data_IF_170880268359
#
_entry.id   IF_170880268359
#
_cell.length_a   1.000
_cell.length_b   1.000
_cell.length_c   1.000
_cell.angle_alpha   90.00
_cell.angle_beta   90.00
_cell.angle_gamma   90.00
#
_symmetry.space_group_name_H-M   'P 1'
#
loop_
_entity.id
_entity.type
_entity.pdbx_description
1 polymer ?
#
# COMPACT_ATOMS: atom_id res chain seq x y z
N UNK A 1 -5.17 13.38 -3.52
CA UNK A 1 -4.49 12.36 -3.93
C UNK A 1 -4.43 11.86 -5.66
N UNK A 2 -5.38 12.54 -6.50
CA UNK A 2 -5.48 11.82 -7.67
C UNK A 2 -4.16 12.13 -8.59
N UNK A 3 -3.84 13.88 -8.48
CA UNK A 3 -3.22 14.57 -9.22
C UNK A 3 -1.55 14.29 -8.94
N UNK A 4 -1.31 13.47 -7.25
CA UNK A 4 0.17 12.91 -7.00
C UNK A 4 0.49 11.51 -7.68
N UNK A 5 -1.19 11.17 -7.81
CA UNK A 5 -0.58 9.38 -8.51
C UNK A 5 -0.48 9.79 -10.29
N UNK A 6 -0.99 10.28 -10.75
CA UNK A 6 -1.09 10.97 -12.12
C UNK A 6 0.07 11.49 -12.52
N UNK A 7 1.17 12.26 -11.39
CA UNK A 7 2.43 12.82 -11.48
C UNK A 7 3.39 11.08 -11.69
N UNK A 8 3.06 10.63 -10.70
CA UNK A 8 3.42 9.74 -10.16
C UNK A 8 4.18 8.70 -11.76
N UNK A 9 2.62 8.13 -12.12
CA UNK A 9 2.14 7.56 -13.03
C UNK A 9 3.31 8.10 -14.55
N UNK A 10 3.12 9.78 -14.65
CA UNK A 10 3.97 10.30 -15.54
C UNK A 10 5.31 10.26 -15.47
N UNK A 11 5.85 10.16 -14.02
CA UNK A 11 7.56 10.53 -13.94
C UNK A 11 8.47 9.30 -14.78
N UNK A 12 8.17 7.82 -15.15
CA UNK A 12 8.52 7.49 -16.24
C UNK A 12 9.06 8.02 -17.17
N UNK A 13 7.99 8.62 -17.65
CA UNK A 13 8.07 9.22 -19.18
C UNK A 13 8.79 10.18 -19.58
N UNK A 14 8.83 10.92 -18.33
CA UNK A 14 9.48 12.22 -17.75
C UNK A 14 10.90 12.11 -17.83
N UNK A 15 11.26 11.04 -16.87
CA UNK A 15 12.82 10.51 -17.19
C UNK A 15 13.42 9.85 -18.25
N UNK A 16 12.62 8.55 -19.41
CA UNK A 16 12.84 8.88 -20.76
C UNK A 16 13.15 10.18 -21.31
N UNK A 17 12.52 11.32 -20.92
CA UNK A 17 12.87 12.00 -21.91
C UNK A 17 14.06 13.01 -21.46
N UNK A 18 14.21 13.20 -20.33
CA UNK A 18 15.44 13.50 -19.73
C UNK A 18 16.75 12.67 -20.00
N UNK A 19 16.69 11.84 -20.73
CA UNK A 19 17.39 10.30 -20.20
C UNK A 19 18.11 10.82 -21.97
N UNK A 20 17.06 10.90 -22.87
CA UNK A 20 17.07 11.06 -24.65
C UNK A 20 17.80 12.17 -24.72
N UNK A 21 17.15 12.91 -23.96
CA UNK A 21 17.66 15.11 -24.03
C UNK A 21 19.25 14.75 -23.05
N UNK A 22 19.59 13.97 -22.30
CA UNK A 22 21.21 14.22 -22.07
C UNK A 22 21.87 13.81 -22.79
N UNK A 23 21.58 12.39 -23.67
CA UNK A 23 22.03 11.45 -24.83
C UNK A 23 22.40 12.75 -26.22
N UNK A 24 21.59 13.37 -26.09
CA UNK A 24 21.21 14.30 -27.47
C UNK A 24 22.60 15.58 -27.17
N UNK A 25 22.95 16.08 -25.97
CA UNK A 25 23.66 17.00 -25.39
C UNK A 25 25.30 16.34 -25.95
N UNK A 26 25.46 15.38 -24.80
CA UNK A 26 26.45 14.36 -25.40
C UNK A 26 27.11 13.90 -26.43
N UNK A 27 25.99 13.55 -27.51
CA UNK A 27 26.67 14.01 -28.80
C UNK A 27 27.03 14.84 -29.76
N UNK A 28 25.90 16.07 -29.21
CA UNK A 28 26.14 17.37 -29.81
C UNK A 28 27.57 18.03 -29.09
N UNK A 29 27.78 17.68 -28.44
CA UNK A 29 29.30 18.52 -27.66
C UNK A 29 29.55 19.53 -27.27
N UNK A 30 28.02 20.55 -27.01
CA UNK A 30 28.24 21.96 -26.70
C UNK A 30 28.64 21.86 -25.02
N UNK A 31 29.74 22.35 -25.06
CA UNK A 31 31.10 22.13 -23.65
C UNK A 31 30.52 23.28 -22.87
N UNK A 32 29.84 24.40 -22.83
CA UNK A 32 29.55 25.20 -22.02
C UNK A 32 27.68 24.54 -21.01
N UNK A 33 27.51 23.48 -21.51
CA UNK A 33 26.20 22.79 -20.86
C UNK A 33 26.79 21.69 -20.09
N UNK A 34 28.18 20.79 -20.56
CA UNK A 34 28.17 19.74 -20.15
C UNK A 34 28.34 19.53 -18.53
N UNK A 35 29.16 20.67 -18.18
CA UNK A 35 29.21 20.59 -16.63
C UNK A 35 28.33 21.27 -15.61
N UNK A 36 27.13 22.03 -16.02
CA UNK A 36 26.39 22.60 -15.70
C UNK A 36 25.16 21.62 -15.30
N UNK A 37 24.73 21.26 -16.61
CA UNK A 37 23.36 20.20 -16.93
C UNK A 37 23.92 18.83 -16.50
N UNK A 38 24.64 18.63 -16.47
CA UNK A 38 25.32 17.44 -15.60
C UNK A 38 24.95 17.32 -14.69
N UNK A 39 25.63 18.01 -13.70
CA UNK A 39 25.72 18.54 -12.07
C UNK A 39 23.82 18.73 -11.45
N UNK A 40 23.39 19.14 -12.43
CA UNK A 40 21.61 19.33 -11.50
C UNK A 40 20.83 18.41 -12.28
N UNK A 41 21.37 17.65 -13.48
CA UNK A 41 20.01 16.89 -14.05
C UNK A 41 20.12 15.54 -13.55
N UNK A 42 21.54 15.49 -13.20
CA UNK A 42 21.89 13.48 -12.55
C UNK A 42 21.00 13.36 -11.16
N UNK A 43 21.36 14.65 -10.08
CA UNK A 43 20.56 14.29 -8.86
C UNK A 43 19.01 14.34 -9.33
N UNK A 44 18.56 15.17 -9.79
CA UNK A 44 17.07 15.23 -10.09
C UNK A 44 16.27 13.61 -11.14
N UNK A 45 17.57 13.40 -11.42
CA UNK A 45 17.17 11.99 -12.34
C UNK A 45 17.24 10.86 -11.02
N UNK A 46 18.03 10.98 -10.06
CA UNK A 46 18.41 9.74 -9.13
C UNK A 46 17.39 10.08 -8.41
N UNK A 47 16.77 11.45 -7.71
CA UNK A 47 16.16 11.70 -6.67
C UNK A 47 14.48 11.20 -7.44
N UNK A 48 14.15 11.36 -8.79
CA UNK A 48 12.95 10.69 -9.77
C UNK A 48 12.83 9.48 -9.25
N UNK A 49 14.30 8.26 -9.78
CA UNK A 49 14.15 6.92 -9.89
C UNK A 49 13.50 6.38 -8.73
N UNK A 50 14.44 7.15 -7.75
CA UNK A 50 14.33 7.00 -6.27
C UNK A 50 12.66 6.88 -5.82
N UNK A 51 12.17 7.93 -6.43
CA UNK A 51 10.66 8.26 -6.00
C UNK A 51 9.71 7.37 -6.58
N UNK A 52 9.65 7.24 -7.79
CA UNK A 52 9.47 6.06 -9.07
C UNK A 52 9.30 4.67 -8.18
N UNK A 53 10.61 4.21 -7.83
CA UNK A 53 10.56 2.89 -7.12
C UNK A 53 10.17 3.08 -5.66
N UNK A 54 9.95 3.78 -5.05
CA UNK A 54 9.21 4.09 -3.72
C UNK A 54 7.77 4.03 -3.60
N UNK A 55 7.38 4.64 -4.54
CA UNK A 55 6.33 4.79 -4.83
C UNK A 55 4.93 3.86 -6.29
N UNK A 56 5.89 3.32 -6.54
CA UNK A 56 5.26 2.23 -7.64
C UNK A 56 4.23 1.68 -7.00
N UNK A 57 3.27 1.35 -7.64
CA UNK A 57 2.53 0.38 -7.14
C UNK A 57 2.75 -1.08 -6.95
N UNK A 58 2.81 -1.64 -6.16
CA UNK A 58 3.16 -3.27 -6.05
C UNK A 58 2.03 -4.34 -5.94
N UNK A 59 1.85 -5.04 -6.75
CA UNK A 59 1.00 -6.27 -6.69
C UNK A 59 1.42 -7.50 -5.71
N UNK A 60 0.57 -8.35 -5.12
CA UNK A 60 1.48 -9.73 -4.46
C UNK A 60 2.19 -9.27 -3.34
N UNK A 61 2.07 -8.37 -2.46
CA UNK A 61 2.63 -7.95 -1.44
C UNK A 61 2.63 -9.28 -0.33
N UNK A 62 2.45 -10.12 -0.64
CA UNK A 62 1.67 -11.58 0.43
C UNK A 62 2.80 -12.70 -0.38
N UNK A 63 2.76 -12.34 -1.54
CA UNK A 63 3.20 -14.02 -2.06
C UNK A 63 4.72 -14.48 -1.90
N UNK A 64 5.08 -13.80 -1.36
CA UNK A 64 6.77 -14.23 -0.39
C UNK A 64 6.20 -14.53 1.24
N UNK A 65 5.41 -14.34 1.31
CA UNK A 65 5.10 -14.61 3.04
C UNK A 65 4.78 -16.35 3.50
N UNK A 66 5.54 -17.16 3.97
CA UNK A 66 5.15 -18.31 4.65
C UNK A 66 4.10 -18.35 5.44
N UNK A 67 2.90 -18.16 5.67
CA UNK A 67 2.39 -17.92 7.27
C UNK A 67 1.78 -19.58 7.56
N UNK A 68 1.72 -19.69 9.12
CA UNK A 68 1.46 -20.39 9.48
C UNK A 68 -0.13 -20.34 10.00
N UNK A 69 -0.71 -19.40 10.42
CA UNK A 69 -2.05 -18.96 10.47
C UNK A 69 -1.64 -17.35 10.30
N UNK A 70 -3.16 -16.71 10.23
CA UNK A 70 -4.02 -15.30 9.96
C UNK A 70 -4.79 -15.22 10.89
N UNK A 71 -4.62 -14.04 11.61
CA UNK A 71 -5.63 -13.90 12.76
C UNK A 71 -6.40 -12.40 12.20
N UNK A 72 -7.38 -13.06 12.74
CA UNK A 72 -8.66 -11.52 12.14
C UNK A 72 -9.29 -11.18 13.54
N UNK A 73 -9.22 -10.30 13.66
CA UNK A 73 -9.40 -8.85 14.74
C UNK A 73 -10.36 -7.97 14.44
N UNK A 74 -12.09 -8.83 15.27
CA UNK A 74 -13.00 -7.80 14.47
C UNK A 74 -13.33 -7.12 16.21
N UNK A 75 -13.89 -5.75 16.68
CA UNK A 75 -14.19 -5.34 17.15
C UNK A 75 -13.36 -5.87 18.31
N UNK A 76 -13.91 -6.92 19.70
CA UNK A 76 -13.41 -7.63 20.60
C UNK A 76 -13.25 -9.12 20.35
N UNK A 77 -13.61 -9.30 18.94
CA UNK A 77 -13.21 -10.96 19.16
C UNK A 77 -11.63 -11.21 17.99
N UNK A 78 -11.07 -12.25 18.43
CA UNK A 78 -9.86 -12.46 18.03
C UNK A 78 -10.32 -13.93 17.42
N UNK A 79 -10.51 -13.72 15.88
CA UNK A 79 -10.51 -15.54 15.19
C UNK A 79 -8.95 -15.80 14.70
N UNK A 80 -8.58 -16.97 15.26
CA UNK A 80 -7.10 -17.45 14.32
C UNK A 80 -7.45 -18.40 13.07
N UNK A 81 -6.72 -18.14 12.22
CA UNK A 81 -8.15 -18.91 10.69
C UNK A 81 -6.26 -19.74 10.72
N UNK A 82 -6.21 -20.96 10.70
CA UNK A 82 -4.84 -22.42 10.44
C UNK A 82 -5.51 -22.96 8.83
N UNK A 83 -6.98 -22.84 8.52
CA UNK A 83 -7.38 -23.22 7.53
C UNK A 83 -6.46 -23.27 6.07
N UNK A 84 -5.92 -23.93 5.35
CA UNK A 84 -5.00 -23.47 4.75
C UNK A 84 -5.64 -22.80 3.92
N UNK A 85 -6.70 -23.39 3.01
CA UNK A 85 -7.87 -22.91 1.80
C UNK A 85 -8.57 -21.14 2.30
N UNK A 86 -9.04 -21.24 3.60
CA UNK A 86 -9.69 -19.61 3.82
C UNK A 86 -8.22 -19.05 4.30
N UNK A 87 -6.94 -19.13 4.38
CA UNK A 87 -5.79 -18.58 4.58
C UNK A 87 -5.34 -18.02 3.01
N UNK A 88 -5.15 -18.93 1.87
CA UNK A 88 -4.94 -18.78 0.62
C UNK A 88 -6.42 -17.43 0.11
N UNK A 89 -7.42 -18.35 0.15
CA UNK A 89 -8.58 -16.98 0.08
C UNK A 89 -8.18 -15.51 0.40
N UNK A 90 -7.81 -15.43 1.67
CA UNK A 90 -7.39 -13.82 2.76
C UNK A 90 -6.49 -13.33 1.45
N UNK A 91 -5.28 -14.17 1.48
CA UNK A 91 -4.18 -13.38 0.39
C UNK A 91 -4.53 -13.49 -0.68
N UNK A 92 -5.12 -13.93 -1.42
CA UNK A 92 -5.82 -14.04 -2.88
C UNK A 92 -6.22 -13.20 -2.77
N UNK A 93 -7.42 -12.63 -2.03
CA UNK A 93 -8.39 -11.45 -2.15
C UNK A 93 -7.40 -10.28 -1.62
N UNK A 94 -6.21 -10.28 -0.83
CA UNK A 94 -5.51 -9.16 -0.54
C UNK A 94 -4.80 -8.92 -2.02
N UNK A 95 -4.28 -9.86 -2.51
CA UNK A 95 -3.02 -10.03 -3.49
C UNK A 95 -3.92 -9.66 -4.81
N UNK A 96 -5.01 -9.19 -5.05
CA UNK A 96 -5.83 -8.84 -6.03
C UNK A 96 -5.49 -7.26 -6.19
N UNK A 97 -5.38 -6.90 -5.18
CA UNK A 97 -5.32 -5.10 -5.27
C UNK A 97 -3.37 -4.53 -5.64
N UNK A 98 -3.41 -3.08 -5.97
CA UNK A 98 -2.20 -2.63 -5.55
C UNK A 98 -2.24 -2.07 -4.48
N UNK A 99 -0.73 -1.44 -4.47
CA UNK A 99 -0.26 -0.56 -3.06
C UNK A 99 0.76 0.21 -3.28
N UNK A 100 0.67 1.24 -2.79
CA UNK A 100 1.75 1.99 -3.04
C UNK A 100 2.14 2.40 -1.51
N UNK A 101 3.93 2.60 -1.16
CA UNK A 101 4.39 2.58 0.12
C UNK A 101 4.54 4.21 0.42
N UNK A 102 4.19 4.24 1.76
CA UNK A 102 3.89 5.66 2.49
C UNK A 102 4.82 5.87 3.14
N UNK A 103 5.40 6.88 2.98
CA UNK A 103 5.97 7.63 4.00
C UNK A 103 6.19 7.96 5.63
N UNK A 104 4.78 7.91 5.52
CA UNK A 104 4.03 8.58 7.11
C UNK A 104 3.91 7.78 7.84
N UNK A 105 4.03 6.49 9.15
CA UNK A 105 3.40 5.84 9.88
C UNK A 105 2.23 6.80 10.31
N UNK A 106 1.01 6.17 10.36
CA UNK A 106 -0.33 7.01 10.54
C UNK A 106 -1.52 6.35 11.04
N UNK A 107 -1.48 4.86 11.18
CA UNK A 107 -2.44 4.46 11.87
C UNK A 107 -2.03 3.66 13.39
N UNK A 108 -2.06 5.05 14.13
CA UNK A 108 -2.32 4.19 15.27
C UNK A 108 -3.53 3.36 15.82
N UNK A 109 -3.07 2.16 16.50
CA UNK A 109 -4.65 1.97 16.60
C UNK A 109 -5.51 2.36 17.57
N UNK A 110 -5.17 3.40 18.42
CA UNK A 110 -5.64 4.41 19.58
C UNK A 110 -6.69 5.47 18.56
N UNK A 111 -6.53 5.84 17.37
CA UNK A 111 -7.50 6.72 16.51
C UNK A 111 -8.72 6.00 15.84
N UNK A 112 -9.09 4.58 16.14
CA UNK A 112 -9.74 4.11 15.34
C UNK A 112 -10.79 3.90 16.52
N UNK A 113 -11.89 3.47 16.46
CA UNK A 113 -13.31 2.99 17.23
C UNK A 113 -12.71 1.30 16.62
N UNK A 114 -12.79 0.48 17.54
CA UNK A 114 -12.70 -1.20 16.88
C UNK A 114 -13.42 -2.00 16.70
N UNK A 115 -15.21 -0.84 16.79
CA UNK A 115 -16.29 -1.44 16.49
C UNK A 115 -16.11 -1.25 14.68
N UNK A 116 -15.52 -0.84 14.10
CA UNK A 116 -15.39 -0.53 12.48
C UNK A 116 -14.17 -0.73 11.66
N UNK A 117 -13.41 -1.36 12.68
CA UNK A 117 -11.58 -1.56 11.92
C UNK A 117 -11.70 -3.40 12.11
N UNK A 118 -11.65 -3.83 10.81
CA UNK A 118 -11.22 -5.38 10.65
C UNK A 118 -9.57 -5.38 10.71
N UNK A 119 -8.90 -6.36 11.67
CA UNK A 119 -7.31 -6.20 11.53
C UNK A 119 -6.91 -7.57 11.37
N UNK A 120 -6.37 -7.87 10.01
CA UNK A 120 -6.00 -8.92 9.91
C UNK A 120 -4.46 -9.15 9.60
N UNK A 121 -3.66 -9.83 10.84
CA UNK A 121 -2.68 -9.81 11.25
C UNK A 121 -1.64 -11.40 10.63
N UNK A 122 -0.78 -11.42 10.22
CA UNK A 122 0.23 -12.94 10.04
C UNK A 122 1.64 -12.45 10.76
N UNK A 123 2.04 -13.45 10.86
CA UNK A 123 3.17 -13.22 11.43
C UNK A 123 4.46 -14.53 10.70
N UNK A 124 5.49 -14.22 10.06
CA UNK A 124 6.57 -14.67 9.26
C UNK A 124 7.37 -15.41 10.23
N UNK A 125 7.65 -16.21 10.62
CA UNK A 125 8.41 -16.90 11.65
C UNK A 125 10.11 -16.98 11.20
N UNK A 126 10.19 -16.62 9.68
CA UNK A 126 11.94 -16.95 9.13
C UNK A 126 12.35 -15.57 9.34
N UNK A 127 11.08 -14.46 8.94
CA UNK A 127 12.20 -13.14 9.24
C UNK A 127 11.01 -12.09 10.57
N UNK A 128 10.82 -12.93 11.48
CA UNK A 128 11.00 -12.48 12.54
C UNK A 128 9.90 -11.61 12.29
N UNK A 129 8.46 -11.04 11.64
CA UNK A 129 8.01 -10.37 11.16
C UNK A 129 6.39 -10.50 11.20
N UNK A 130 5.64 -9.55 12.05
CA UNK A 130 3.85 -9.56 11.82
C UNK A 130 4.16 -8.41 10.74
N UNK A 131 2.51 -8.69 10.07
CA UNK A 131 2.41 -8.05 9.27
C UNK A 131 1.04 -8.09 9.22
N UNK A 132 0.47 -6.73 9.48
CA UNK A 132 -1.10 -6.07 9.93
C UNK A 132 -1.82 -5.66 8.65
N UNK A 133 -2.86 -5.88 8.26
CA UNK A 133 -3.38 -5.59 7.31
C UNK A 133 -5.08 -4.66 7.80
N UNK A 134 -4.90 -3.50 8.17
CA UNK A 134 -6.16 -2.48 8.58
C UNK A 134 -7.10 -2.46 7.58
N UNK A 135 -8.15 -3.21 8.08
CA UNK A 135 -9.47 -2.36 6.71
C UNK A 135 -10.34 -2.42 7.69
N UNK A 136 -10.82 -0.87 6.96
CA UNK A 136 -12.35 -0.04 7.55
C UNK A 136 -13.51 -0.96 7.08
N UNK A 137 -14.05 -1.17 7.79
CA UNK A 137 -15.94 -1.53 7.49
C UNK A 137 -16.49 -0.43 7.09
N UNK A 138 -16.38 0.46 6.41
CA UNK A 138 -17.61 1.81 5.83
C UNK A 138 -19.32 0.76 5.23
N UNK A 139 -19.41 -0.35 5.46
CA UNK A 139 -20.60 -0.72 4.95
C UNK A 139 -21.41 -0.81 6.08
N UNK A 140 -21.23 -0.34 7.41
CA UNK A 140 -22.28 -0.20 8.57
C UNK A 140 -22.47 1.08 9.03
N UNK A 141 -21.89 2.36 8.07
CA UNK A 141 -22.36 3.71 8.30
C UNK A 141 -23.45 4.05 7.61
N UNK A 142 -24.46 4.50 8.05
CA UNK A 142 -25.34 4.90 7.25
C UNK A 142 -24.97 6.62 6.75
N UNK A 143 -24.59 6.61 8.17
CA UNK A 143 -24.10 7.91 8.76
C UNK A 143 -22.88 8.48 8.23
N UNK A 144 -21.51 9.48 7.10
CA UNK A 144 -20.84 9.91 7.35
C UNK A 144 -20.27 9.57 8.30
N UNK A 145 -19.01 8.79 8.44
CA UNK A 145 -17.81 9.14 10.05
C UNK A 145 -18.03 10.28 10.14
N UNK A 146 -17.98 10.87 11.12
CA UNK A 146 -17.91 12.27 11.82
C UNK A 146 -16.70 12.70 10.91
N UNK A 147 -16.87 13.93 10.11
CA UNK A 147 -15.98 14.28 9.11
C UNK A 147 -14.47 14.43 9.75
N UNK A 148 -13.69 13.21 9.65
CA UNK A 148 -12.42 13.68 9.82
C UNK A 148 -11.75 14.18 8.46
N UNK A 149 -11.91 15.96 9.10
CA UNK A 149 -11.95 16.75 8.04
C UNK A 149 -9.83 16.25 7.66
N UNK A 150 -9.24 15.73 8.44
CA UNK A 150 -7.87 15.21 7.76
C UNK A 150 -7.72 14.03 7.96
N UNK A 151 -8.52 13.10 6.94
CA UNK A 151 -7.57 11.78 6.82
C UNK A 151 -8.57 10.98 5.53
N UNK A 152 -7.74 10.76 4.69
CA UNK A 152 -8.46 9.56 3.52
C UNK A 152 -8.42 8.11 4.28
N UNK A 153 -9.67 7.62 3.53
CA UNK A 153 -10.50 6.59 3.97
C UNK A 153 -9.17 5.27 3.94
N UNK A 154 -8.39 5.53 5.38
CA UNK A 154 -6.67 4.45 5.19
C UNK A 154 -7.72 2.67 4.90
N UNK A 155 -7.38 1.92 4.10
CA UNK A 155 -6.75 0.54 4.32
C UNK A 155 -5.46 0.41 4.07
N UNK A 156 -4.82 -0.15 5.08
CA UNK A 156 -3.02 -0.19 5.30
C UNK A 156 -3.22 -1.21 5.52
N UNK A 157 -1.92 -1.55 4.95
CA UNK A 157 -0.68 -2.76 4.91
C UNK A 157 0.64 -2.15 5.98
N UNK A 158 0.84 -2.84 6.90
CA UNK A 158 1.79 -2.71 7.51
C UNK A 158 2.90 -3.90 7.60
N UNK A 159 4.17 -3.29 7.11
CA UNK A 159 5.17 -4.53 7.20
C UNK A 159 6.46 -4.15 7.04
N UNK A 160 7.12 -4.20 8.88
CA UNK A 160 7.95 -3.80 9.30
C UNK A 160 8.36 -2.12 9.53
N UNK A 161 7.10 -1.59 9.98
CA UNK A 161 7.05 -0.36 10.39
C UNK A 161 6.52 0.68 9.33
N UNK A 162 6.83 0.11 7.57
CA UNK A 162 6.51 0.57 6.78
C UNK A 162 5.46 0.15 6.05
N UNK A 163 4.24 1.59 5.55
CA UNK A 163 2.58 1.22 5.26
C UNK A 163 3.15 1.01 3.92
N UNK A 164 2.06 0.45 3.40
CA UNK A 164 1.10 0.40 2.00
C UNK A 164 -0.15 0.78 2.13
N UNK A 165 -0.24 1.88 1.11
CA UNK A 165 -1.72 1.98 1.31
C UNK A 165 -2.57 1.16 -0.31
N UNK A 166 -3.54 0.66 -0.29
CA UNK A 166 -4.42 0.17 -1.58
C UNK A 166 -4.81 1.26 -2.16
N UNK A 167 -4.62 1.12 -3.65
CA UNK A 167 -5.12 2.05 -4.68
C UNK A 167 -6.68 2.03 -4.76
N UNK A 168 -7.42 0.75 -4.42
CA UNK A 168 -9.03 0.84 -4.27
C UNK A 168 -9.27 0.66 -2.67
N UNK A 169 -9.13 1.54 -2.14
CA UNK A 169 -9.23 1.07 -0.30
C UNK A 169 -11.12 0.36 -0.13
N UNK A 170 -12.12 0.82 -1.16
CA UNK A 170 -13.16 0.85 -0.94
C UNK A 170 -13.65 -0.62 -1.35
N UNK A 171 -13.15 -1.23 -2.69
CA UNK A 171 -12.90 -2.44 -2.87
C UNK A 171 -12.67 -3.46 -1.87
N UNK A 172 -11.37 -3.08 -1.46
CA UNK A 172 -10.40 -3.83 -0.52
C UNK A 172 -11.08 -4.14 0.67
N UNK A 173 -11.80 -3.01 1.29
CA UNK A 173 -12.85 -3.27 2.35
C UNK A 173 -13.58 -3.92 2.15
N UNK A 174 -14.63 -3.92 1.27
CA UNK A 174 -15.96 -4.68 0.57
C UNK A 174 -15.35 -6.08 0.38
N UNK A 175 -14.34 -6.56 -0.09
CA UNK A 175 -14.04 -8.01 -0.68
C UNK A 175 -13.69 -8.73 0.62
N UNK A 176 -12.60 -8.11 1.51
CA UNK A 176 -12.31 -8.35 2.95
C UNK A 176 -13.58 -8.69 4.00
N UNK A 177 -14.87 -7.82 3.70
CA UNK A 177 -15.50 -7.46 4.53
C UNK A 177 -16.32 -9.45 4.47
N UNK A 178 -16.80 -9.25 3.09
CA UNK A 178 -17.51 -10.54 2.26
C UNK A 178 -16.74 -11.59 3.03
N UNK A 179 -15.28 -11.69 2.78
CA UNK A 179 -15.02 -12.57 2.86
C UNK A 179 -14.77 -13.27 4.57
N UNK A 180 -14.51 -12.62 5.26
CA UNK A 180 -15.05 -12.96 7.03
C UNK A 180 -15.77 -12.55 7.21
N UNK A 181 -17.28 -12.46 6.64
CA UNK A 181 -18.64 -13.20 6.57
C UNK A 181 -18.64 -14.13 5.92
N UNK A 182 -18.06 -14.77 5.02
CA UNK A 182 -18.51 -16.06 4.56
C UNK A 182 -17.87 -17.48 5.31
N UNK A 183 -16.86 -16.56 6.16
CA UNK A 183 -15.91 -17.77 7.67
C UNK A 183 -16.90 -17.95 8.46
N UNK A 184 -18.12 -16.83 8.91
CA UNK A 184 -19.09 -17.08 9.97
C UNK A 184 -18.02 -15.98 11.09
N UNK A 185 -17.36 -15.11 10.93
CA UNK A 185 -16.46 -14.28 11.61
C UNK A 185 -17.39 -12.84 12.29
N UNK A 186 -18.13 -12.76 11.29
CA UNK A 186 -18.64 -11.34 11.77
C UNK A 186 -20.17 -11.44 12.35
N UNK A 187 -20.51 -13.15 11.77
CA UNK A 187 -22.23 -13.14 12.18
C UNK A 187 -22.73 -13.50 13.03
N UNK A 188 -21.92 -13.59 14.13
CA UNK A 188 -21.43 -14.32 15.73
C UNK A 188 -21.96 -13.61 16.70
#
# INVERSE_FOLDING_TARGET
>A
MKIINYLILLLPYIIILFIIYLIYNIITRKQKFRKLGISVILPILIMSIVLAFYYCPISNIFEAYNTDYINVNVKDKNVEIRDKAKMNKVLETINKYRYTKSATRSIVPETYASDYLIIISTYEYKKRKIIHLYVHNNLITKDPLPTMEHGTEKNGLEINEQMYNCNDNNGLSRDIYNLIKEFGILDN
#
